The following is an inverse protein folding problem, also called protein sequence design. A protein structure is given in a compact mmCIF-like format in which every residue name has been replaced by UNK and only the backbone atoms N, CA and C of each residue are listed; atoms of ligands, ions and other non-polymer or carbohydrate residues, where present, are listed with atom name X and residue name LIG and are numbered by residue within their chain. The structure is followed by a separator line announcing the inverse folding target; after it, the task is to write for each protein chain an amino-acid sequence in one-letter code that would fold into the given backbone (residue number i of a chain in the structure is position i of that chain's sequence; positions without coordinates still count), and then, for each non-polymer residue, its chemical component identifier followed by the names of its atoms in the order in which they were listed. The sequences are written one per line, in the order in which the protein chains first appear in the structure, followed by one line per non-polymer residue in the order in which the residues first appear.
data_IF_450169772487
#
_entry.id   IF_450169772487
#
_cell.length_a   1.000
_cell.length_b   1.000
_cell.length_c   1.000
_cell.angle_alpha   90.00
_cell.angle_beta   90.00
_cell.angle_gamma   90.00
#
_symmetry.space_group_name_H-M   'P 1'
#
loop_
_entity.id
_entity.type
_entity.pdbx_description
1 polymer ?
#
# COMPACT_ATOMS: atom_id res chain seq x y z
N UNK A 1 -14.41 -3.84 -5.56
CA UNK A 1 -14.19 -5.67 -5.54
C UNK A 1 -12.87 -5.50 -5.62
N UNK A 2 -12.42 -6.18 -4.41
CA UNK A 2 -10.86 -6.90 -4.55
C UNK A 2 -10.57 -8.14 -5.53
N UNK A 3 -9.43 -7.48 -6.61
CA UNK A 3 -9.08 -8.42 -8.09
C UNK A 3 -7.28 -8.57 -7.59
N UNK A 4 -7.18 -9.68 -7.76
CA UNK A 4 -5.99 -10.05 -8.06
C UNK A 4 -5.27 -9.63 -9.46
N UNK A 5 -3.92 -8.99 -9.05
CA UNK A 5 -3.15 -8.23 -9.80
C UNK A 5 -1.71 -8.88 -10.11
N UNK A 6 -0.92 -9.02 -11.28
CA UNK A 6 -0.14 -9.33 -11.69
C UNK A 6 1.52 -7.83 -11.04
N UNK A 7 2.33 -8.80 -10.58
CA UNK A 7 3.29 -7.79 -9.90
C UNK A 7 3.39 -6.31 -10.85
N UNK A 8 3.47 -7.01 -12.75
CA UNK A 8 3.22 -6.01 -13.26
C UNK A 8 2.96 -4.62 -13.45
N UNK A 9 1.38 -4.95 -13.22
CA UNK A 9 -0.22 -4.22 -12.96
C UNK A 9 0.18 -3.49 -11.57
N UNK A 10 0.61 -4.16 -10.78
CA UNK A 10 0.95 -3.10 -9.79
C UNK A 10 2.43 -2.00 -9.89
N UNK A 11 3.00 -3.04 -10.57
CA UNK A 11 4.32 -1.69 -10.67
C UNK A 11 3.48 -0.07 -11.86
N UNK A 12 2.73 -0.87 -11.79
CA UNK A 12 2.21 0.32 -13.25
C UNK A 12 1.30 1.45 -12.48
N UNK A 13 0.57 0.66 -11.68
CA UNK A 13 -0.26 1.74 -10.75
C UNK A 13 0.80 2.40 -9.78
N UNK A 14 1.22 1.92 -8.97
CA UNK A 14 2.33 2.68 -7.98
C UNK A 14 3.56 3.33 -8.96
N UNK A 15 3.69 2.88 -10.25
CA UNK A 15 4.17 4.25 -10.67
C UNK A 15 3.29 5.66 -11.41
N UNK A 16 2.28 5.31 -11.60
CA UNK A 16 1.28 6.57 -11.53
C UNK A 16 1.34 7.04 -10.13
N UNK A 17 1.01 6.47 -9.09
CA UNK A 17 0.74 7.49 -7.92
C UNK A 17 2.48 7.98 -7.90
N UNK A 18 3.24 8.28 -8.08
CA UNK A 18 4.70 8.33 -7.88
C UNK A 18 4.77 9.38 -9.15
N UNK A 19 4.01 9.33 -9.72
CA UNK A 19 4.63 10.50 -11.06
C UNK A 19 3.73 11.42 -11.05
N UNK A 20 2.43 11.33 -10.13
CA UNK A 20 1.36 12.31 -9.58
C UNK A 20 2.03 13.17 -8.26
N UNK A 21 2.86 12.30 -7.37
CA UNK A 21 3.61 12.97 -6.04
C UNK A 21 2.47 12.56 -4.88
N UNK A 22 1.42 11.65 -5.33
CA UNK A 22 0.10 11.77 -4.37
C UNK A 22 0.49 11.12 -2.97
N UNK A 23 -0.37 11.70 -2.22
CA UNK A 23 0.28 10.98 -0.76
C UNK A 23 -0.28 9.29 -0.78
N UNK A 24 0.46 8.41 0.01
CA UNK A 24 0.45 7.16 -0.19
C UNK A 24 0.32 7.09 1.63
N UNK A 25 -0.88 5.75 2.01
CA UNK A 25 -0.25 5.29 3.11
C UNK A 25 -0.19 4.07 3.41
N UNK A 26 1.11 3.82 3.56
CA UNK A 26 1.60 2.56 3.87
C UNK A 26 1.47 1.81 5.43
N UNK A 27 0.96 0.54 5.06
CA UNK A 27 0.76 -0.16 6.30
C UNK A 27 0.94 -1.56 6.77
N UNK A 28 1.30 -1.68 7.73
CA UNK A 28 1.67 -3.50 8.19
C UNK A 28 1.04 -3.91 9.15
N UNK A 29 -0.28 -4.75 8.55
CA UNK A 29 -0.95 -5.57 9.19
C UNK A 29 -1.08 -6.97 9.00
N UNK A 30 -1.91 -7.40 10.31
CA UNK A 30 -1.90 -8.98 10.78
C UNK A 30 -3.11 -9.21 11.10
N UNK A 31 -3.51 -10.09 10.25
CA UNK A 31 -4.93 -10.42 10.12
C UNK A 31 -6.09 -8.88 10.19
N UNK A 32 -6.60 -8.43 11.00
CA UNK A 32 -7.21 -7.37 11.21
C UNK A 32 -7.09 -5.73 11.82
N UNK A 33 -5.82 -6.35 12.29
CA UNK A 33 -5.03 -5.77 12.96
C UNK A 33 -3.67 -4.91 12.28
N UNK A 34 -4.15 -3.58 12.60
CA UNK A 34 -2.95 -2.22 12.12
C UNK A 34 -1.73 -2.01 13.08
N UNK A 35 -0.14 -3.17 12.91
CA UNK A 35 0.90 -2.85 13.59
C UNK A 35 1.67 -1.41 13.41
N UNK A 36 1.64 -1.03 12.26
CA UNK A 36 2.59 0.22 11.93
C UNK A 36 1.94 0.78 10.73
N UNK A 37 1.53 2.17 10.46
CA UNK A 37 1.18 3.02 9.63
C UNK A 37 2.14 4.23 9.47
N UNK A 38 2.41 4.78 8.02
CA UNK A 38 2.95 6.36 7.50
C UNK A 38 2.44 5.99 6.54
N UNK A 39 2.52 7.61 6.26
CA UNK A 39 1.99 8.37 5.35
C UNK A 39 2.85 8.80 4.56
N UNK A 40 3.53 8.98 3.05
CA UNK A 40 4.49 10.11 2.62
C UNK A 40 4.21 10.06 1.23
N UNK A 41 5.67 10.12 0.50
CA UNK A 41 5.36 9.53 -0.86
C UNK A 41 6.28 8.86 -1.47
N UNK A 42 6.01 7.73 -2.34
CA UNK A 42 6.96 6.73 -3.08
C UNK A 42 7.57 7.19 -4.41
N UNK A 43 8.56 6.30 -4.32
CA UNK A 43 9.44 6.27 -5.36
C UNK A 43 9.62 5.10 -5.92
N UNK A 44 10.52 4.76 -7.52
CA UNK A 44 10.70 3.27 -7.69
C UNK A 44 12.51 3.53 -7.43
N UNK A 45 12.21 2.59 -6.89
CA UNK A 45 14.13 2.00 -6.65
C UNK A 45 14.54 1.04 -7.26
N UNK A 46 13.42 0.77 -8.54
CA UNK A 46 14.17 -0.01 -9.66
C UNK A 46 13.84 -1.96 -8.90
N UNK A 47 13.77 -2.66 -9.82
CA UNK A 47 13.70 -4.14 -10.06
C UNK A 47 12.26 -4.45 -8.88
N UNK A 48 11.22 -3.85 -9.12
CA UNK A 48 10.09 -4.27 -8.57
C UNK A 48 10.03 -3.33 -6.94
N UNK A 49 11.13 -2.68 -6.81
CA UNK A 49 10.89 -2.10 -5.73
C UNK A 49 10.45 -0.74 -5.44
N UNK A 50 9.68 -0.60 -4.79
CA UNK A 50 8.94 0.88 -3.98
C UNK A 50 9.58 1.47 -2.47
N UNK A 51 9.78 2.70 -2.79
CA UNK A 51 10.42 3.36 -1.47
C UNK A 51 8.97 4.30 -0.95
N UNK A 52 8.44 4.12 0.00
CA UNK A 52 8.28 5.55 0.57
C UNK A 52 8.48 5.82 2.06
N UNK A 53 9.08 7.25 1.58
CA UNK A 53 9.21 8.02 2.21
C UNK A 53 8.50 8.79 3.52
N UNK A 54 8.46 8.60 4.37
CA UNK A 54 7.59 9.73 5.72
C UNK A 54 8.50 10.21 6.29
N UNK A 55 8.49 11.69 6.46
CA UNK A 55 9.62 12.51 7.17
C UNK A 55 10.67 11.47 7.25
N UNK A 56 11.40 10.94 8.16
CA UNK A 56 12.67 10.69 8.72
C UNK A 56 12.35 9.09 8.54
N UNK A 57 11.50 8.65 7.91
CA UNK A 57 11.33 6.73 7.85
C UNK A 57 10.80 7.01 6.55
N UNK A 58 11.67 5.50 6.35
CA UNK A 58 12.15 5.07 4.86
C UNK A 58 11.51 3.61 4.98
N UNK A 59 10.26 3.37 4.62
CA UNK A 59 9.70 1.94 4.05
C UNK A 59 10.18 1.31 3.10
N UNK A 60 9.82 0.46 2.30
CA UNK A 60 10.56 -0.61 0.95
C UNK A 60 9.32 -1.28 1.68
N UNK A 61 9.22 -1.44 0.20
CA UNK A 61 7.73 -3.25 -0.40
C UNK A 61 8.28 -3.58 -1.81
N UNK A 62 8.75 -4.95 -2.02
CA UNK A 62 8.61 -5.13 -3.19
C UNK A 62 7.82 -6.51 -3.87
N UNK A 63 6.96 -5.68 -4.98
CA UNK A 63 6.38 -6.62 -5.91
C UNK A 63 6.26 -7.76 -6.52
N UNK A 64 7.45 -7.84 -6.20
CA UNK A 64 8.26 -9.18 -6.58
C UNK A 64 8.24 -10.16 -5.76
N UNK A 65 8.55 -10.02 -4.04
CA UNK A 65 8.76 -11.31 -3.37
C UNK A 65 7.20 -11.41 -2.70
N UNK A 66 5.97 -11.05 -2.99
CA UNK A 66 4.73 -11.99 -2.31
C UNK A 66 3.94 -12.75 -3.26
N UNK A 67 3.28 -13.86 -2.55
CA UNK A 67 2.70 -14.44 -3.54
C UNK A 67 1.86 -14.18 -4.37
N UNK A 68 0.68 -12.73 -3.60
CA UNK A 68 -0.37 -12.70 -4.07
C UNK A 68 -0.65 -10.57 -4.01
N UNK A 69 -0.93 -9.99 -4.91
CA UNK A 69 -1.07 -8.97 -4.85
C UNK A 69 -3.11 -8.46 -5.11
N UNK A 70 -3.24 -7.77 -4.10
CA UNK A 70 -4.74 -7.83 -4.36
C UNK A 70 -5.40 -6.60 -4.56
N UNK A 71 -5.93 -5.63 -5.64
CA UNK A 71 -6.33 -4.32 -5.79
C UNK A 71 -7.60 -4.82 -5.33
N UNK A 72 -7.82 -3.23 -4.60
CA UNK A 72 -9.25 -2.88 -3.66
C UNK A 72 -9.76 -1.44 -4.27
N UNK A 73 -10.80 -1.35 -4.12
CA UNK A 73 -10.89 0.10 -4.78
C UNK A 73 -12.29 0.06 -4.08
N UNK A 74 -12.80 1.14 -3.59
CA UNK A 74 -14.22 1.38 -2.68
C UNK A 74 -14.70 3.23 -3.57
N UNK A 75 -15.84 3.97 -2.81
CA UNK A 75 -15.30 5.35 -2.87
C UNK A 75 -14.70 6.41 -2.75
N UNK A 76 -13.72 5.56 -1.83
CA UNK A 76 -12.93 6.89 -0.87
C UNK A 76 -11.65 6.36 -1.07
N UNK A 77 -11.15 4.91 -1.90
CA UNK A 77 -9.69 4.36 -1.77
C UNK A 77 -9.45 4.02 -2.77
N UNK A 78 -8.00 3.91 -3.03
CA UNK A 78 -7.67 2.95 -3.60
C UNK A 78 -6.11 1.96 -3.53
N UNK A 79 -6.71 0.43 -2.97
CA UNK A 79 -5.25 0.14 -2.45
C UNK A 79 -4.45 -0.70 -2.75
N UNK A 80 -3.44 -1.60 -2.54
CA UNK A 80 -2.98 -2.37 -3.00
C UNK A 80 -2.64 -3.29 -1.79
N UNK A 81 -2.41 -4.76 -1.47
CA UNK A 81 -2.60 -5.39 -0.45
C UNK A 81 -1.52 -6.62 -0.96
N UNK A 82 -0.50 -6.41 -0.47
CA UNK A 82 0.50 -7.63 -0.54
C UNK A 82 0.78 -8.67 0.77
N UNK A 83 0.34 -9.72 0.35
CA UNK A 83 0.29 -11.02 1.13
C UNK A 83 1.26 -12.07 1.02
N UNK A 84 1.58 -12.95 1.61
CA UNK A 84 2.66 -13.79 1.02
C UNK A 84 1.77 -15.12 1.40
N UNK A 85 1.69 -16.07 0.10
CA UNK A 85 1.11 -17.07 0.07
C UNK A 85 1.37 -18.32 0.86
N UNK A 86 2.99 -18.32 1.02
CA UNK A 86 3.81 -19.57 1.27
C UNK A 86 3.29 -19.46 2.53
N UNK A 87 2.87 -19.40 3.54
CA UNK A 87 3.27 -19.22 4.38
C UNK A 87 2.54 -19.71 5.80
N UNK A 88 2.79 -19.16 6.60
CA UNK A 88 2.34 -19.62 8.16
C UNK A 88 1.23 -18.65 8.75
N UNK A 89 0.36 -19.02 9.36
CA UNK A 89 -0.46 -17.97 10.25
C UNK A 89 -0.25 -16.88 10.57
N UNK A 90 1.07 -16.58 10.87
CA UNK A 90 2.08 -15.81 11.43
C UNK A 90 2.58 -14.37 10.66
N UNK A 91 2.02 -14.57 9.09
CA UNK A 91 2.77 -13.25 8.22
C UNK A 91 1.98 -12.17 8.34
N UNK A 92 3.24 -10.99 7.96
CA UNK A 92 2.17 -9.59 8.11
C UNK A 92 2.07 -9.57 6.45
N UNK A 93 1.20 -8.81 6.66
CA UNK A 93 0.30 -8.09 5.00
C UNK A 93 0.96 -6.73 5.24
N UNK A 94 0.81 -6.13 3.27
CA UNK A 94 1.57 -4.72 3.55
C UNK A 94 0.47 -4.51 2.86
N UNK A 95 -0.10 -2.79 3.32
CA UNK A 95 -1.23 -2.27 2.55
C UNK A 95 -1.24 -1.17 1.88
N UNK A 96 -0.84 -0.72 0.74
CA UNK A 96 -0.48 0.98 -0.05
C UNK A 96 -1.83 0.85 -0.42
N UNK A 97 -1.96 2.59 -0.15
CA UNK A 97 -3.54 3.14 -0.62
C UNK A 97 -3.29 4.14 -0.54
N UNK A 98 -4.02 4.76 -1.46
CA UNK A 98 -4.56 6.46 -1.50
C UNK A 98 -6.15 6.93 -1.14
N UNK A 99 -6.25 7.71 -1.20
CA UNK A 99 -7.52 8.82 -1.50
C UNK A 99 -8.22 8.86 -3.04
N UNK A 100 -8.99 8.35 -3.34
CA UNK A 100 -9.54 9.00 -4.28
C UNK A 100 -9.70 10.95 -4.35
N UNK A 101 -10.18 11.35 -3.71
CA UNK A 101 -10.35 12.74 -3.63
C UNK A 101 -9.79 13.44 -3.00
N UNK A 102 -8.64 14.30 -3.93
CA UNK A 102 -7.91 15.42 -3.44
C UNK A 102 -6.46 14.85 -2.32
N UNK A 103 -6.30 13.28 -2.44
CA UNK A 103 -5.07 12.99 -1.43
C UNK A 103 -5.29 12.49 -0.06
N UNK A 104 -4.48 12.44 0.58
CA UNK A 104 -4.30 11.80 1.78
C UNK A 104 -4.40 13.27 2.77
N UNK A 105 -4.26 14.50 2.36
CA UNK A 105 -3.60 15.48 3.23
C UNK A 105 -4.28 15.44 4.53
N UNK A 106 -3.92 15.42 5.28
CA UNK A 106 -4.62 15.33 7.12
C UNK A 106 -5.98 14.38 6.66
N UNK A 107 -5.85 13.81 6.16
CA UNK A 107 -6.84 12.89 6.01
C UNK A 107 -6.96 11.28 6.06
N UNK A 108 -5.57 11.45 5.92
CA UNK A 108 -5.04 9.58 6.32
C UNK A 108 -5.50 8.71 6.89
N UNK A 109 -5.56 9.52 8.44
CA UNK A 109 -5.33 8.87 9.84
C UNK A 109 -6.89 8.32 9.78
N UNK A 110 -7.68 9.15 9.36
CA UNK A 110 -9.42 8.78 9.64
C UNK A 110 -9.39 7.98 8.51
N UNK A 111 -8.73 7.44 7.30
CA UNK A 111 -9.08 6.82 6.51
C UNK A 111 -8.55 5.22 7.29
N UNK A 112 -7.08 5.64 7.67
CA UNK A 112 -7.07 3.74 8.67
C UNK A 112 -7.83 3.72 9.46
N UNK A 113 -8.35 4.53 10.27
CA UNK A 113 -8.87 4.39 11.15
C UNK A 113 -10.18 3.15 10.93
N UNK A 114 -11.01 3.81 9.58
CA UNK A 114 -12.15 3.27 9.29
C UNK A 114 -11.91 1.59 8.79
N UNK A 115 -10.63 1.71 8.06
CA UNK A 115 -9.96 0.27 7.91
C UNK A 115 -10.08 -0.40 8.63
N UNK A 116 -10.05 -0.61 9.90
CA UNK A 116 -9.67 -1.26 11.38
C UNK A 116 -10.55 -1.81 11.96
N UNK A 117 -11.92 -1.22 11.72
CA UNK A 117 -13.30 -0.87 12.33
C UNK A 117 -13.91 -2.67 11.78
#
# INVERSE_FOLDING_TARGET
MPSHISAKEADEILENWASESLPVCFAVCKGNLWHAHWVGTIRNAHGGRWVLTAGHTTNMVSTREFGEIVLTEDEEMVGLRFRDTKGSDSEFEIDLFIAKAGGLDGEAIPLVQRMIQ
#
